data_IF_695566538299
#
_entry.id   IF_695566538299
#
_cell.length_a   1.000
_cell.length_b   1.000
_cell.length_c   1.000
_cell.angle_alpha   90.00
_cell.angle_beta   90.00
_cell.angle_gamma   90.00
#
_symmetry.space_group_name_H-M   'P 1'
#
loop_
_entity.id
_entity.type
_entity.pdbx_description
1 polymer ?
#
# COMPACT_ATOMS: atom_id res chain seq x y z
N UNK A 1 6.98 17.21 34.68
CA UNK A 1 7.65 16.34 34.37
C UNK A 1 6.81 15.42 34.04
N UNK A 2 6.10 15.23 33.05
CA UNK A 2 4.78 13.91 32.62
C UNK A 2 6.06 13.29 31.77
N UNK A 3 6.47 12.28 32.28
CA UNK A 3 6.90 10.75 31.51
C UNK A 3 6.23 10.37 30.90
N UNK A 4 6.20 10.21 29.16
CA UNK A 4 5.32 9.81 28.44
C UNK A 4 5.84 8.76 28.11
N UNK A 5 4.37 7.85 28.53
CA UNK A 5 5.35 6.26 28.73
C UNK A 5 4.89 5.60 27.27
N UNK A 6 6.69 4.99 26.44
CA UNK A 6 6.37 4.63 25.76
C UNK A 6 5.67 3.01 25.52
N UNK A 7 4.50 3.31 25.35
CA UNK A 7 3.72 2.11 24.86
C UNK A 7 4.40 1.07 23.67
N UNK A 8 4.90 0.18 24.29
CA UNK A 8 5.54 -0.36 22.64
C UNK A 8 4.69 -1.28 22.44
N UNK A 9 3.82 -0.69 21.07
CA UNK A 9 2.63 -1.12 20.56
C UNK A 9 2.79 -2.13 19.96
N UNK A 10 2.71 -3.44 20.82
CA UNK A 10 3.11 -4.68 19.66
C UNK A 10 1.37 -5.48 19.26
N UNK A 11 0.35 -5.05 19.45
CA UNK A 11 -1.18 -4.96 19.09
C UNK A 11 -1.23 -4.93 17.44
N UNK A 12 -1.44 -5.96 16.60
CA UNK A 12 -2.11 -5.82 15.44
C UNK A 12 -3.00 -5.03 15.31
N UNK A 13 -3.72 -4.65 15.93
CA UNK A 13 -4.85 -3.58 15.99
C UNK A 13 -5.01 -2.34 15.98
N UNK A 14 -3.55 -1.72 16.68
CA UNK A 14 -3.63 -0.19 16.84
C UNK A 14 -3.12 0.19 15.36
N UNK A 15 -2.83 -0.25 14.48
CA UNK A 15 -2.59 0.96 13.22
C UNK A 15 -4.12 0.97 12.75
N UNK A 16 -3.69 2.37 12.50
CA UNK A 16 -4.85 3.14 11.59
C UNK A 16 -5.33 2.65 10.40
N UNK A 17 -6.72 2.57 9.65
CA UNK A 17 -7.53 1.76 9.24
C UNK A 17 -7.55 2.62 7.83
N UNK A 18 -7.81 2.25 6.90
CA UNK A 18 -7.09 2.70 5.34
C UNK A 18 -8.88 3.02 5.62
N UNK A 19 -9.75 1.96 5.93
CA UNK A 19 -11.35 2.59 5.45
C UNK A 19 -11.89 3.45 6.69
N UNK A 20 -11.07 4.46 7.91
CA UNK A 20 -11.03 5.40 8.13
C UNK A 20 -10.75 6.51 7.61
N UNK A 21 -10.62 6.62 6.16
CA UNK A 21 -10.60 7.56 5.52
C UNK A 21 -11.64 8.02 4.78
N UNK A 22 -12.29 9.06 4.37
CA UNK A 22 -12.96 9.22 3.42
C UNK A 22 -12.73 8.83 1.69
N UNK A 23 -13.91 8.79 1.01
CA UNK A 23 -13.01 8.37 -0.39
C UNK A 23 -12.15 9.47 -1.13
N UNK A 24 -12.20 11.17 -0.69
CA UNK A 24 -11.30 11.67 -1.44
C UNK A 24 -10.17 11.62 -0.92
N UNK A 25 -9.70 11.43 0.69
CA UNK A 25 -8.14 11.35 1.22
C UNK A 25 -7.84 10.21 0.58
N UNK A 26 -8.48 9.12 0.51
CA UNK A 26 -8.49 7.65 0.00
C UNK A 26 -7.58 8.25 -1.44
N UNK A 27 -8.24 8.61 -2.15
CA UNK A 27 -7.61 9.02 -3.89
C UNK A 27 -6.70 9.68 -4.13
N UNK A 28 -6.40 10.93 -2.77
CA UNK A 28 -5.55 11.60 -2.63
C UNK A 28 -4.59 11.14 -1.97
N UNK A 29 -4.35 10.12 -1.22
CA UNK A 29 -3.12 9.23 -0.85
C UNK A 29 -2.29 8.59 -1.08
N UNK A 30 -0.89 9.00 -1.28
CA UNK A 30 0.25 8.24 -1.76
C UNK A 30 0.65 8.81 -3.42
N UNK A 31 1.10 8.21 -4.14
CA UNK A 31 1.22 8.75 -5.80
C UNK A 31 0.46 7.28 -6.62
N UNK A 32 -0.18 6.45 -6.03
CA UNK A 32 -0.66 5.73 -6.46
C UNK A 32 0.23 4.36 -7.09
N UNK A 33 -0.40 3.64 -8.33
CA UNK A 33 0.66 2.55 -9.23
C UNK A 33 2.24 2.85 -9.85
N UNK A 34 3.06 3.07 -10.22
CA UNK A 34 4.09 2.94 -10.92
C UNK A 34 5.31 4.44 -10.50
N UNK A 35 6.44 3.90 -10.67
CA UNK A 35 7.44 5.31 -10.74
C UNK A 35 6.97 6.17 -11.36
N UNK A 36 7.76 7.10 -11.40
CA UNK A 36 6.85 8.73 -11.78
C UNK A 36 7.92 8.57 -12.90
N UNK A 37 9.26 7.96 -13.02
CA UNK A 37 9.47 7.49 -14.72
C UNK A 37 8.60 7.12 -15.75
N UNK A 38 7.79 5.75 -15.01
CA UNK A 38 6.90 4.75 -15.70
C UNK A 38 5.76 5.49 -16.65
N UNK A 39 5.83 5.44 -17.96
CA UNK A 39 4.47 6.23 -18.98
C UNK A 39 3.52 5.56 -18.74
N UNK A 40 2.33 6.11 -18.88
CA UNK A 40 1.23 5.91 -18.58
C UNK A 40 0.78 4.38 -18.88
N UNK A 41 0.91 4.32 -20.48
CA UNK A 41 0.24 3.23 -21.15
C UNK A 41 0.74 2.05 -20.22
N UNK A 42 2.29 2.21 -19.48
CA UNK A 42 2.76 0.87 -18.91
C UNK A 42 2.13 0.53 -17.53
N UNK A 43 1.65 1.93 -17.19
CA UNK A 43 1.36 1.73 -15.88
C UNK A 43 -0.33 1.31 -15.88
N UNK A 44 -0.94 1.40 -16.51
CA UNK A 44 -2.27 1.38 -17.11
C UNK A 44 -2.14 0.07 -17.44
N UNK A 45 -1.29 -0.79 -18.15
CA UNK A 45 -1.37 -2.07 -18.59
C UNK A 45 -1.15 -2.91 -17.41
N UNK A 46 -0.20 -2.66 -16.41
CA UNK A 46 0.05 -2.93 -15.34
C UNK A 46 -1.21 -3.05 -13.81
N UNK A 47 -1.92 -2.13 -13.99
CA UNK A 47 -2.58 -1.83 -12.75
C UNK A 47 -3.98 -0.88 -13.34
N UNK A 48 -4.18 -1.22 -14.41
CA UNK A 48 -5.52 -0.66 -15.20
C UNK A 48 -6.27 -1.72 -14.94
N UNK A 49 -6.41 -3.07 -14.32
CA UNK A 49 -6.88 -4.30 -14.22
C UNK A 49 -7.46 -4.45 -12.93
N UNK A 50 -7.23 -3.69 -11.77
CA UNK A 50 -7.46 -3.03 -10.68
C UNK A 50 -8.98 -3.44 -10.20
N UNK A 51 -9.56 -3.93 -8.83
CA UNK A 51 -11.01 -4.21 -8.72
C UNK A 51 -10.64 -4.15 -7.11
N UNK A 52 -9.85 -4.32 -6.11
CA UNK A 52 -10.10 -4.73 -4.76
C UNK A 52 -8.37 -4.41 -4.87
N UNK A 53 -7.58 -4.50 -5.38
CA UNK A 53 -5.67 -3.78 -5.26
C UNK A 53 -5.59 -2.75 -5.73
N UNK A 54 -5.24 -1.64 -4.80
CA UNK A 54 -5.32 -0.25 -4.49
C UNK A 54 -3.34 0.13 -3.92
N UNK A 55 -3.03 0.72 -4.72
CA UNK A 55 -1.13 1.04 -4.92
C UNK A 55 -1.80 2.03 -3.07
N UNK A 56 -2.68 2.96 -3.53
CA UNK A 56 -3.10 4.00 -2.28
C UNK A 56 -3.18 3.11 -1.06
N UNK A 57 -4.02 2.11 -0.84
CA UNK A 57 -3.73 1.70 0.26
C UNK A 57 -2.70 1.06 0.98
N UNK A 58 -1.74 0.15 -0.13
CA UNK A 58 -0.47 0.15 -0.02
C UNK A 58 0.05 0.82 0.46
N UNK A 59 0.21 1.68 -0.07
CA UNK A 59 1.05 3.20 0.60
C UNK A 59 1.38 3.69 1.43
N UNK A 60 -0.35 3.51 1.88
CA UNK A 60 -0.77 4.31 3.15
C UNK A 60 -0.64 3.15 4.04
N UNK A 61 -0.42 1.81 3.99
CA UNK A 61 0.25 0.57 5.24
C UNK A 61 1.91 0.94 5.73
N UNK A 62 2.32 1.71 4.60
CA UNK A 62 3.81 1.80 4.25
C UNK A 62 4.06 3.30 5.45
N UNK A 63 3.36 3.91 4.85
CA UNK A 63 3.50 5.33 5.52
C UNK A 63 3.24 5.37 7.12
N UNK A 64 2.20 4.58 7.44
CA UNK A 64 1.64 4.34 8.92
C UNK A 64 2.97 3.81 9.41
N UNK A 65 3.69 2.93 8.70
CA UNK A 65 4.96 2.40 9.45
C UNK A 65 4.93 1.03 10.08
N UNK A 66 6.57 0.82 11.25
CA UNK A 66 6.64 0.18 11.96
C UNK A 66 7.68 -0.88 11.90
N UNK A 67 7.48 -2.60 11.98
CA UNK A 67 8.47 -3.14 12.05
C UNK A 67 8.38 -3.61 10.80
N UNK A 68 9.24 -5.20 10.40
CA UNK A 68 9.71 -5.39 8.97
C UNK A 68 8.48 -6.68 8.60
N UNK A 69 8.24 -6.70 10.27
CA UNK A 69 6.81 -7.95 10.57
C UNK A 69 5.25 -7.05 9.40
N UNK A 70 5.66 -5.46 10.14
CA UNK A 70 4.51 -4.81 9.40
C UNK A 70 4.39 -4.31 7.34
N UNK A 71 5.84 -4.48 7.27
CA UNK A 71 6.07 -4.76 6.46
C UNK A 71 5.67 -5.62 5.20
N UNK A 72 6.08 -6.93 5.39
CA UNK A 72 5.41 -8.01 4.94
C UNK A 72 3.96 -8.33 5.19
N UNK A 73 3.57 -8.00 6.27
CA UNK A 73 2.26 -8.02 6.17
C UNK A 73 0.98 -6.65 5.06
N UNK A 74 2.15 -5.87 4.66
CA UNK A 74 1.75 -4.81 4.01
C UNK A 74 1.57 -5.29 2.65
N UNK A 75 2.73 -6.17 2.17
CA UNK A 75 3.11 -6.39 0.87
C UNK A 75 2.10 -7.72 0.43
N UNK A 76 1.96 -8.68 1.51
CA UNK A 76 1.17 -9.86 1.56
C UNK A 76 -0.35 -9.22 1.37
N UNK A 77 -1.04 -8.50 2.09
CA UNK A 77 -2.19 -7.64 2.08
C UNK A 77 -2.37 -7.51 0.69
N UNK A 78 -1.67 -6.77 0.01
CA UNK A 78 -1.65 -6.10 -1.37
C UNK A 78 -1.61 -7.45 -2.73
N UNK A 79 -0.66 -8.37 -2.17
CA UNK A 79 -0.45 -9.97 -2.82
C UNK A 79 -2.02 -10.12 -3.13
N UNK A 80 -2.55 -10.41 -1.95
CA UNK A 80 -3.49 -11.09 -1.81
C UNK A 80 -4.94 -10.61 -2.33
N UNK A 81 -4.84 -9.23 -2.41
CA UNK A 81 -5.79 -8.22 -2.84
C UNK A 81 -5.67 -8.67 -4.49
N UNK A 82 -4.36 -7.90 -5.20
CA UNK A 82 -4.20 -8.56 -6.96
C UNK A 82 -4.17 -10.22 -6.92
N UNK A 83 -4.48 -10.86 -6.00
CA UNK A 83 -4.40 -12.58 -7.17
C UNK A 83 -5.98 -12.49 -6.59
N UNK A 84 -7.19 -11.85 -6.43
CA UNK A 84 -8.53 -12.11 -6.31
C UNK A 84 -9.10 -11.09 -7.36
N UNK A 85 -8.49 -10.09 -8.18
CA UNK A 85 -8.41 -9.02 -8.88
C UNK A 85 -7.73 -10.53 -9.83
N UNK A 86 -7.50 -11.05 -10.37
CA UNK A 86 -6.64 -12.15 -11.54
C UNK A 86 -7.65 -12.87 -11.20
N UNK A 87 -8.27 -13.71 -10.30
CA UNK A 87 -9.50 -14.66 -10.32
C UNK A 87 -10.47 -14.03 -11.06
N UNK A 88 -10.95 -12.88 -10.71
CA UNK A 88 -12.29 -12.19 -11.19
C UNK A 88 -11.95 -11.90 -12.91
N UNK A 89 -10.79 -11.97 -13.35
CA UNK A 89 -10.53 -11.90 -15.33
C UNK A 89 -11.26 -13.12 -15.81
N UNK A 90 -12.29 -12.47 -16.28
CA UNK A 90 -12.92 -13.51 -17.53
C UNK A 90 -12.00 -14.58 -18.78
N UNK A 91 -11.35 -13.57 -19.18
CA UNK A 91 -10.19 -14.26 -20.20
C UNK A 91 -9.18 -14.68 -20.13
N UNK A 92 -8.63 -15.54 -20.89
CA UNK A 92 -7.36 -16.48 -20.11
C UNK A 92 -6.40 -15.43 -20.61
N UNK A 93 -6.43 -14.58 -21.47
CA UNK A 93 -5.04 -13.68 -21.40
C UNK A 93 -4.75 -12.51 -20.97
N UNK A 94 -6.60 -12.17 -20.23
CA UNK A 94 -6.00 -10.96 -18.83
C UNK A 94 -5.98 -11.70 -17.48
N UNK A 95 -6.13 -13.40 -17.00
CA UNK A 95 -5.69 -13.95 -16.04
C UNK A 95 -4.02 -14.10 -16.14
N UNK A 96 -3.48 -14.25 -17.55
CA UNK A 96 -1.92 -14.34 -18.20
C UNK A 96 -1.28 -13.49 -17.48
N UNK A 97 -2.12 -12.44 -18.17
CA UNK A 97 -1.28 -10.86 -18.16
C UNK A 97 -1.32 -10.37 -16.29
N UNK A 98 -2.30 -10.21 -15.98
CA UNK A 98 -2.63 -9.98 -14.45
C UNK A 98 -1.53 -11.18 -13.64
N UNK A 99 -1.43 -12.14 -14.09
CA UNK A 99 -1.19 -12.99 -13.06
C UNK A 99 0.88 -12.54 -13.31
N UNK A 100 0.88 -12.10 -14.37
CA UNK A 100 2.22 -11.75 -14.33
C UNK A 100 2.73 -10.28 -13.56
N UNK A 101 1.68 -9.64 -13.59
CA UNK A 101 1.62 -7.70 -13.02
C UNK A 101 1.75 -8.60 -11.42
N UNK A 102 1.30 -9.09 -11.12
CA UNK A 102 0.97 -9.95 -9.55
C UNK A 102 2.64 -10.28 -9.09
N UNK A 103 3.18 -11.44 -10.08
CA UNK A 103 4.57 -11.77 -9.80
C UNK A 103 5.48 -10.74 -9.54
N UNK A 104 5.56 -10.07 -10.82
CA UNK A 104 6.20 -8.41 -11.07
C UNK A 104 6.53 -7.70 -9.74
N UNK A 105 4.83 -7.24 -9.51
CA UNK A 105 5.07 -6.12 -8.44
C UNK A 105 5.15 -6.55 -6.91
N UNK A 106 4.92 -8.05 -7.01
CA UNK A 106 5.29 -8.73 -5.50
C UNK A 106 6.60 -8.96 -5.42
N UNK A 107 7.31 -9.51 -6.30
CA UNK A 107 8.96 -9.08 -6.86
C UNK A 107 9.76 -7.96 -6.08
N UNK A 108 8.88 -6.50 -6.79
CA UNK A 108 9.21 -5.62 -6.95
C UNK A 108 9.07 -4.98 -5.67
N UNK A 109 8.09 -5.25 -4.40
CA UNK A 109 7.68 -4.53 -2.93
C UNK A 109 8.56 -5.51 -2.13
N UNK A 110 8.91 -6.44 -1.98
CA UNK A 110 9.98 -7.92 -1.42
C UNK A 110 11.59 -7.29 -1.65
N UNK A 111 11.53 -6.71 -2.70
CA UNK A 111 13.14 -6.19 -2.84
C UNK A 111 13.57 -5.22 -2.86
N UNK A 112 12.63 -4.19 -2.94
CA UNK A 112 12.99 -2.74 -2.75
C UNK A 112 11.80 -1.30 -1.82
N UNK A 113 11.04 -2.62 -1.01
CA UNK A 113 9.64 -1.87 -0.53
C UNK A 113 10.31 -1.55 0.93
N UNK A 114 11.86 -1.93 1.21
CA UNK A 114 12.61 -1.30 2.54
C UNK A 114 12.86 -0.16 2.45
N UNK A 115 13.16 0.37 1.40
CA UNK A 115 13.63 1.75 1.19
C UNK A 115 12.20 2.84 1.84
N UNK A 116 11.21 2.43 1.13
CA UNK A 116 10.03 3.30 1.09
C UNK A 116 9.05 3.25 2.38
N UNK A 117 9.42 1.98 3.56
CA UNK A 117 8.67 1.41 4.31
C UNK A 117 9.03 2.96 5.75
N UNK A 118 8.11 3.06 6.33
CA UNK A 118 8.37 4.16 7.26
C UNK A 118 8.68 2.93 8.71
N UNK A 119 10.14 2.65 8.59
CA UNK A 119 10.31 1.83 9.78
C UNK A 119 10.65 2.73 10.88
N UNK A 120 10.19 2.20 12.42
CA UNK A 120 10.08 2.74 14.22
C UNK A 120 9.13 2.83 14.27
N UNK A 121 8.07 4.12 14.56
CA UNK A 121 7.43 4.39 15.34
C UNK A 121 6.02 4.07 14.64
N UNK A 122 4.63 3.36 15.01
CA UNK A 122 3.35 3.90 14.33
C UNK A 122 3.17 4.89 14.08
N UNK A 123 2.40 5.65 13.21
CA UNK A 123 2.43 6.87 12.86
C UNK A 123 0.35 6.50 12.83
N UNK A 124 0.10 7.49 13.63
CA UNK A 124 -1.72 7.95 13.64
C UNK A 124 -2.28 8.52 12.74
N UNK A 125 -3.63 8.69 12.96
CA UNK A 125 -4.28 8.93 11.61
C UNK A 125 -4.23 10.48 11.14
N UNK A 126 -3.95 11.32 12.48
CA UNK A 126 -3.97 12.28 12.21
C UNK A 126 -2.31 12.83 11.52
N UNK A 127 -1.48 12.21 12.00
CA UNK A 127 0.06 11.99 10.74
C UNK A 127 0.06 12.09 9.53
N UNK A 128 -0.93 10.89 9.33
CA UNK A 128 -1.15 10.48 8.08
C UNK A 128 -2.01 11.46 7.28
N UNK A 129 -3.32 12.09 7.84
CA UNK A 129 -3.61 13.32 7.48
C UNK A 129 -2.56 14.48 7.29
N UNK A 130 -2.04 14.55 7.95
CA UNK A 130 -1.30 16.09 7.96
C UNK A 130 -0.38 15.98 6.86
N UNK A 131 0.29 14.70 5.86
CA UNK A 131 1.14 14.68 5.43
C UNK A 131 0.21 14.67 4.25
N UNK A 132 -1.01 14.60 3.69
CA UNK A 132 -1.52 14.88 2.67
C UNK A 132 -2.36 16.28 2.42
N UNK A 133 -2.03 17.08 3.81
CA UNK A 133 -2.46 18.54 3.69
C UNK A 133 -0.99 19.38 3.40
N UNK A 134 0.06 18.59 3.70
CA UNK A 134 1.24 19.31 2.77
C UNK A 134 1.79 19.05 1.86
N UNK A 135 0.85 18.66 0.74
CA UNK A 135 1.39 18.63 -0.20
C UNK A 135 0.45 18.80 -1.43
N UNK A 136 -0.23 19.60 -1.04
CA UNK A 136 -1.33 20.29 -2.03
C UNK A 136 -0.30 21.71 -1.86
#
# INVERSE_FOLDING_TARGET
>A
MLSQNKKNNTDPTDYPSWADLTPDQQAAFGNGCGASWMPDWLITALFGWFFEASCRHHDFGYAAGGNERRRWHCDWQFARAMYRDTRRCKTLRGRIQTSIALVVFYAAVALFGWTKFAYGRVKTHDELLAHLNTKT
#
